data_IF_405294320391
#
_entry.id   IF_405294320391
#
_cell.length_a   1.000
_cell.length_b   1.000
_cell.length_c   1.000
_cell.angle_alpha   90.00
_cell.angle_beta   90.00
_cell.angle_gamma   90.00
#
_symmetry.space_group_name_H-M   'P 1'
#
loop_
_entity.id
_entity.type
_entity.pdbx_description
1 polymer ?
#
# COMPACT_ATOMS: atom_id res chain seq x y z
N UNK A 1 -70.96 -16.22 -21.81
CA UNK A 1 -71.46 -16.33 -23.11
C UNK A 1 -70.16 -16.03 -24.05
N UNK A 2 -69.61 -16.54 -25.53
CA UNK A 2 -70.09 -18.15 -25.13
C UNK A 2 -69.18 -18.97 -24.13
N UNK A 3 -68.59 -20.49 -23.84
CA UNK A 3 -68.23 -21.09 -25.14
C UNK A 3 -67.27 -20.46 -26.90
N UNK A 4 -66.99 -21.48 -27.66
CA UNK A 4 -67.00 -23.02 -27.66
C UNK A 4 -65.85 -24.17 -28.21
N UNK A 5 -65.57 -24.95 -28.26
CA UNK A 5 -66.05 -26.55 -27.49
C UNK A 5 -65.26 -27.70 -28.24
N UNK A 6 -65.00 -29.23 -27.41
CA UNK A 6 -64.11 -30.33 -27.87
C UNK A 6 -65.08 -30.67 -29.54
N UNK A 7 -64.12 -31.71 -29.94
CA UNK A 7 -63.91 -32.66 -29.62
C UNK A 7 -63.09 -34.10 -30.19
N UNK A 8 -61.88 -34.49 -29.35
CA UNK A 8 -62.08 -36.30 -29.71
C UNK A 8 -61.02 -36.89 -30.86
N UNK A 9 -59.89 -37.47 -30.30
CA UNK A 9 -59.62 -39.06 -30.47
C UNK A 9 -59.56 -39.81 -31.77
N UNK A 10 -58.85 -40.37 -32.27
CA UNK A 10 -58.22 -41.99 -32.75
C UNK A 10 -57.58 -42.27 -33.43
N UNK A 11 -56.46 -43.28 -33.62
CA UNK A 11 -57.03 -44.29 -33.52
C UNK A 11 -55.36 -45.47 -33.61
N UNK A 12 -55.38 -46.78 -33.21
CA UNK A 12 -54.61 -47.95 -33.50
C UNK A 12 -53.68 -48.78 -32.45
N UNK A 13 -53.92 -49.68 -32.12
CA UNK A 13 -53.08 -51.42 -31.31
C UNK A 13 -52.30 -51.73 -32.57
N UNK A 14 -51.77 -52.54 -32.41
CA UNK A 14 -51.07 -53.77 -31.70
C UNK A 14 -49.56 -54.15 -32.31
N UNK A 15 -48.79 -55.43 -31.68
CA UNK A 15 -48.72 -56.21 -30.79
C UNK A 15 -47.16 -56.48 -30.41
N UNK A 16 -47.03 -57.41 -30.06
CA UNK A 16 -45.79 -58.35 -30.54
C UNK A 16 -44.45 -58.85 -29.73
N UNK A 17 -45.29 -59.81 -28.49
CA UNK A 17 -44.49 -60.75 -27.84
C UNK A 17 -42.70 -61.39 -27.99
N UNK A 18 -41.98 -61.57 -27.18
CA UNK A 18 -40.86 -62.49 -26.74
C UNK A 18 -39.92 -62.68 -27.64
N UNK A 19 -38.78 -63.11 -27.72
CA UNK A 19 -37.70 -64.45 -27.02
C UNK A 19 -36.86 -64.38 -26.29
N UNK A 20 -35.86 -65.46 -26.12
CA UNK A 20 -34.30 -65.43 -25.80
C UNK A 20 -33.33 -65.38 -26.01
N UNK A 21 -32.28 -65.27 -25.59
CA UNK A 21 -31.02 -65.50 -26.13
C UNK A 21 -30.38 -66.31 -25.26
N UNK A 22 -29.45 -66.97 -25.18
CA UNK A 22 -27.67 -67.56 -24.50
C UNK A 22 -26.55 -67.09 -24.40
N UNK A 23 -26.03 -66.79 -23.26
CA UNK A 23 -24.69 -66.16 -23.25
C UNK A 23 -23.19 -66.94 -24.02
N UNK A 24 -22.38 -66.36 -24.35
CA UNK A 24 -21.11 -67.13 -24.86
C UNK A 24 -20.01 -66.79 -24.10
N UNK A 25 -19.07 -67.49 -23.26
CA UNK A 25 -17.87 -67.08 -22.39
C UNK A 25 -16.90 -67.14 -22.95
N UNK A 26 -15.87 -66.26 -22.50
CA UNK A 26 -14.78 -65.45 -22.88
C UNK A 26 -13.81 -64.93 -22.59
N UNK A 27 -12.42 -65.34 -21.37
CA UNK A 27 -11.79 -65.17 -20.57
C UNK A 27 -10.64 -64.54 -20.85
N UNK A 28 -10.10 -63.01 -20.61
CA UNK A 28 -8.22 -63.12 -21.60
C UNK A 28 -8.16 -62.20 -19.83
N UNK A 29 -6.90 -62.79 -19.20
CA UNK A 29 -6.94 -62.49 -17.64
C UNK A 29 -5.65 -61.06 -18.22
N UNK A 30 -6.01 -60.10 -17.66
CA UNK A 30 -5.20 -59.00 -16.85
C UNK A 30 -4.60 -59.04 -15.68
N UNK A 31 -3.12 -58.98 -15.71
CA UNK A 31 -2.04 -58.90 -14.69
C UNK A 31 -2.38 -57.80 -13.50
N UNK A 32 -1.95 -58.09 -12.40
CA UNK A 32 -2.48 -57.57 -11.03
C UNK A 32 -1.85 -56.02 -11.26
N UNK A 33 -2.59 -54.67 -11.32
CA UNK A 33 -2.17 -53.73 -11.49
C UNK A 33 -1.64 -53.20 -9.88
N UNK A 34 -0.26 -53.00 -9.57
CA UNK A 34 0.10 -53.27 -8.13
C UNK A 34 -0.77 -51.79 -7.57
N UNK A 35 -1.75 -51.88 -6.84
CA UNK A 35 -2.97 -51.31 -6.33
C UNK A 35 -2.12 -50.20 -5.20
N UNK A 36 -1.18 -50.68 -4.38
CA UNK A 36 -0.07 -49.64 -3.56
C UNK A 36 0.73 -48.67 -4.37
N UNK A 37 1.05 -48.85 -5.79
CA UNK A 37 1.61 -47.54 -5.75
C UNK A 37 0.57 -47.00 -6.91
N UNK A 38 -0.38 -47.40 -7.37
CA UNK A 38 -1.47 -46.47 -7.39
C UNK A 38 -1.72 -45.00 -6.73
N UNK A 39 -2.06 -45.76 -5.48
CA UNK A 39 -2.62 -45.30 -4.56
C UNK A 39 -1.99 -44.46 -3.94
N UNK A 40 -0.48 -44.31 -4.01
CA UNK A 40 1.04 -43.88 -3.48
C UNK A 40 0.53 -42.43 -4.52
N UNK A 41 0.87 -42.81 -5.77
CA UNK A 41 0.45 -41.53 -6.44
C UNK A 41 -0.39 -40.44 -6.97
N UNK A 42 -1.79 -41.39 -5.90
CA UNK A 42 -3.22 -40.54 -6.23
C UNK A 42 -3.25 -39.41 -4.86
N UNK A 43 -2.40 -40.04 -3.70
CA UNK A 43 -2.25 -39.81 -2.35
C UNK A 43 -1.09 -38.23 -2.63
N UNK A 44 0.28 -38.73 -3.03
CA UNK A 44 0.97 -37.75 -3.66
C UNK A 44 0.23 -36.57 -4.41
N UNK A 45 -0.41 -36.32 -5.29
CA UNK A 45 -1.00 -35.86 -6.26
C UNK A 45 -2.20 -34.82 -4.95
N UNK A 46 -2.74 -35.50 -4.49
CA UNK A 46 -3.97 -34.88 -3.92
C UNK A 46 -2.94 -34.19 -2.61
N UNK A 47 -1.68 -34.73 -1.78
CA UNK A 47 -1.31 -33.66 -1.26
C UNK A 47 -0.53 -32.63 -1.81
N UNK A 48 0.06 -32.65 -3.09
CA UNK A 48 0.71 -31.61 -3.62
C UNK A 48 -0.65 -30.62 -3.96
N UNK A 49 -1.47 -31.12 -4.77
CA UNK A 49 -2.40 -30.93 -5.07
C UNK A 49 -3.13 -29.59 -4.00
N UNK A 50 -3.61 -30.25 -2.82
CA UNK A 50 -3.77 -29.52 -1.46
C UNK A 50 -2.51 -28.25 -1.08
N UNK A 51 -1.67 -28.66 -1.31
CA UNK A 51 -0.33 -27.86 -1.20
C UNK A 51 -0.99 -26.27 -1.68
N UNK A 52 -0.34 -26.80 -3.29
CA UNK A 52 -0.71 -25.64 -4.07
C UNK A 52 -2.25 -24.50 -4.21
N UNK A 53 -2.94 -25.26 -3.54
CA UNK A 53 -4.41 -24.91 -3.13
C UNK A 53 -4.35 -23.62 -2.16
N UNK A 54 -3.53 -23.77 -1.01
CA UNK A 54 -3.15 -23.22 0.15
C UNK A 54 -1.58 -22.62 0.18
N UNK A 55 -1.16 -22.05 -0.83
CA UNK A 55 -0.11 -21.74 -0.79
C UNK A 55 0.44 -21.13 -2.07
N UNK A 56 -0.83 -20.33 -2.88
CA UNK A 56 -0.66 -19.38 -3.68
C UNK A 56 -1.97 -18.43 -3.67
N UNK A 57 -1.63 -17.35 -3.82
CA UNK A 57 -2.69 -16.50 -2.96
C UNK A 57 -3.66 -16.19 -3.72
N UNK A 58 -4.08 -16.49 -4.77
CA UNK A 58 -4.92 -16.27 -5.78
C UNK A 58 -5.94 -18.05 -5.21
N UNK A 59 -5.81 -18.43 -4.43
CA UNK A 59 -6.57 -19.62 -4.58
C UNK A 59 -8.17 -19.47 -4.15
N UNK A 60 -8.62 -20.48 -4.76
CA UNK A 60 -9.96 -20.13 -4.67
C UNK A 60 -10.81 -21.04 -3.02
N UNK A 61 -9.88 -20.92 -2.12
CA UNK A 61 -9.92 -21.33 -0.77
C UNK A 61 -9.66 -20.09 0.04
N UNK A 62 -8.98 -18.94 -0.37
CA UNK A 62 -8.33 -17.80 0.41
C UNK A 62 -9.52 -17.21 1.85
N UNK A 63 -10.95 -17.57 1.07
CA UNK A 63 -12.53 -17.42 1.99
C UNK A 63 -12.20 -18.31 2.80
N UNK A 64 -11.21 -19.05 3.44
CA UNK A 64 -11.19 -20.19 4.44
C UNK A 64 -9.75 -20.12 4.96
N UNK A 65 -9.24 -18.76 4.60
CA UNK A 65 -8.00 -18.79 5.54
C UNK A 65 -8.23 -16.79 6.41
N UNK A 66 -8.45 -16.94 7.45
CA UNK A 66 -8.84 -15.81 8.15
C UNK A 66 -7.60 -14.72 7.79
N UNK A 67 -7.99 -13.71 7.45
CA UNK A 67 -6.70 -12.66 7.57
C UNK A 67 -5.75 -12.61 8.55
N UNK A 68 -4.38 -12.47 8.31
CA UNK A 68 -3.36 -11.60 9.32
C UNK A 68 -2.08 -11.42 8.69
N UNK A 69 -1.59 -9.99 9.45
CA UNK A 69 -0.91 -9.53 9.43
C UNK A 69 1.19 -9.78 9.22
N UNK A 70 1.37 -9.75 7.80
CA UNK A 70 2.81 -9.64 7.98
C UNK A 70 3.51 -9.87 9.59
N UNK A 71 4.47 -10.41 9.45
CA UNK A 71 5.83 -9.68 10.45
C UNK A 71 6.04 -9.13 10.50
N UNK A 72 5.89 -7.88 8.79
CA UNK A 72 6.72 -6.86 9.05
C UNK A 72 5.48 -5.78 9.30
N UNK A 73 4.64 -5.64 8.48
CA UNK A 73 3.03 -4.87 9.13
C UNK A 73 2.80 -5.13 10.93
N UNK A 74 3.10 -6.22 11.46
CA UNK A 74 3.00 -6.39 12.74
C UNK A 74 3.88 -6.01 13.32
N UNK A 75 5.56 -5.38 13.14
CA UNK A 75 6.45 -4.48 13.20
C UNK A 75 5.99 -3.56 13.37
N UNK A 76 5.15 -2.60 12.69
CA UNK A 76 4.69 -1.28 11.79
C UNK A 76 3.31 -1.22 13.05
N UNK A 77 2.26 -1.94 13.46
CA UNK A 77 1.74 -2.18 13.94
C UNK A 77 2.09 -2.03 15.71
N UNK A 78 3.10 -2.84 15.96
CA UNK A 78 3.69 -2.52 17.56
C UNK A 78 4.34 -1.15 17.21
N UNK A 79 4.83 0.15 16.34
CA UNK A 79 5.62 0.86 16.75
C UNK A 79 4.92 1.75 16.41
N UNK A 80 3.45 1.54 16.11
CA UNK A 80 2.52 2.46 16.31
C UNK A 80 1.98 2.59 17.33
N UNK A 81 1.89 1.22 18.01
CA UNK A 81 1.47 1.27 19.34
C UNK A 81 -0.02 1.34 19.89
N UNK A 82 -0.56 0.60 18.96
CA UNK A 82 -2.44 0.83 19.05
C UNK A 82 -2.96 0.34 20.02
N UNK A 83 -4.14 0.76 20.79
CA UNK A 83 -5.01 -0.45 21.73
C UNK A 83 -5.32 -1.80 20.82
N UNK A 84 -6.44 -2.16 21.84
CA UNK A 84 -6.80 -3.38 21.39
C UNK A 84 -8.01 -2.99 20.35
N UNK A 85 -8.80 -2.13 20.75
CA UNK A 85 -9.40 -1.25 19.62
C UNK A 85 -9.36 -1.04 18.07
N UNK A 86 -8.33 -0.37 18.60
CA UNK A 86 -7.74 0.54 16.69
C UNK A 86 -6.69 -0.93 16.03
N UNK A 87 -6.04 -1.42 17.03
CA UNK A 87 -5.57 -3.04 16.54
C UNK A 87 -6.84 -3.63 15.63
N UNK A 88 -8.05 -3.71 16.56
CA UNK A 88 -9.03 -4.66 15.15
C UNK A 88 -9.53 -3.60 14.12
N UNK A 89 -9.39 -2.90 14.80
CA UNK A 89 -10.22 -1.65 13.45
C UNK A 89 -8.74 -1.96 12.43
N UNK A 90 -7.78 -1.85 12.28
CA UNK A 90 -6.65 -2.13 11.55
C UNK A 90 -6.65 -3.31 10.79
N UNK A 91 -6.41 -4.41 12.02
CA UNK A 91 -6.49 -5.76 11.07
C UNK A 91 -8.24 -5.13 10.25
N UNK A 92 -9.10 -4.85 10.79
CA UNK A 92 -10.43 -5.19 9.50
C UNK A 92 -10.29 -4.74 7.98
N UNK A 93 -9.26 -3.43 7.84
CA UNK A 93 -9.24 -2.96 7.01
C UNK A 93 -8.33 -4.38 5.74
N UNK A 94 -7.45 -5.64 6.54
CA UNK A 94 -6.90 -6.40 5.96
C UNK A 94 -5.85 -5.58 5.29
N UNK A 95 -4.77 -4.43 6.03
CA UNK A 95 -3.86 -4.05 5.47
C UNK A 95 -2.79 -4.38 4.31
N UNK A 96 -2.05 -4.07 3.61
CA UNK A 96 -1.10 -4.67 2.61
C UNK A 96 0.47 -3.20 2.67
N UNK A 97 1.96 -4.28 2.87
CA UNK A 97 2.66 -3.69 2.54
C UNK A 97 2.66 -4.09 0.73
N UNK A 98 2.75 -2.72 0.27
CA UNK A 98 2.94 -3.22 -1.37
C UNK A 98 4.58 -2.48 -2.11
N UNK A 99 4.94 -3.36 -2.69
CA UNK A 99 5.95 -2.85 -3.37
C UNK A 99 5.16 -1.75 -4.70
N UNK A 100 6.39 -0.65 -5.34
CA UNK A 100 5.55 0.10 -6.74
C UNK A 100 4.18 -0.47 -7.21
N UNK A 101 4.90 -1.33 -8.53
CA UNK A 101 3.29 -1.59 -8.94
C UNK A 101 1.74 -2.00 -9.02
N UNK A 102 1.86 -3.23 -7.57
CA UNK A 102 1.10 -3.82 -7.15
C UNK A 102 0.42 -2.47 -5.82
N UNK A 103 1.40 -1.23 -5.15
CA UNK A 103 1.14 0.08 -4.64
C UNK A 103 0.28 1.04 -5.40
N UNK A 104 0.17 0.79 -6.50
CA UNK A 104 -0.17 1.56 -8.10
C UNK A 104 -1.20 1.16 -8.35
N UNK A 105 -1.44 -0.19 -8.37
CA UNK A 105 -2.40 -0.78 -8.65
C UNK A 105 -3.61 -0.59 -7.68
N UNK A 106 -3.39 -0.82 -6.49
CA UNK A 106 -4.33 -0.84 -5.34
C UNK A 106 -4.68 0.91 -5.41
N UNK A 107 -3.67 1.79 -5.47
CA UNK A 107 -3.83 2.83 -4.83
C UNK A 107 -4.44 3.88 -6.08
N UNK A 108 -4.88 3.60 -7.26
CA UNK A 108 -5.12 4.54 -8.29
C UNK A 108 -6.54 3.83 -9.33
N UNK A 109 -6.50 2.53 -8.68
CA UNK A 109 -7.49 2.40 -9.66
C UNK A 109 -9.44 2.60 -8.92
N UNK A 110 -9.42 2.89 -7.41
CA UNK A 110 -10.29 2.97 -6.77
C UNK A 110 -10.43 4.85 -6.65
N UNK A 111 -11.37 5.69 -6.57
CA UNK A 111 -11.40 6.97 -6.61
C UNK A 111 -10.95 7.27 -6.00
N UNK A 112 -9.97 8.70 -5.31
CA UNK A 112 -9.79 9.76 -5.56
C UNK A 112 -8.34 10.63 -5.91
N UNK A 113 -7.61 9.91 -5.99
CA UNK A 113 -6.37 10.61 -6.52
C UNK A 113 -6.84 10.24 -8.33
N UNK A 114 -6.75 11.64 -8.42
CA UNK A 114 -6.65 12.28 -9.96
C UNK A 114 -5.46 12.11 -10.97
N UNK A 115 -6.62 11.47 -12.30
CA UNK A 115 -5.09 11.26 -13.17
C UNK A 115 -4.65 12.58 -13.79
N UNK A 116 -4.28 13.60 -13.10
CA UNK A 116 -3.52 14.82 -13.26
C UNK A 116 -1.92 13.70 -13.93
N UNK A 117 -1.71 13.86 -15.70
CA UNK A 117 -0.34 13.19 -15.87
C UNK A 117 0.73 14.48 -15.91
N UNK A 118 0.91 14.83 -15.02
CA UNK A 118 1.87 15.59 -14.10
C UNK A 118 2.77 14.40 -13.40
N UNK A 119 2.11 13.62 -12.47
CA UNK A 119 2.40 12.41 -11.53
C UNK A 119 2.30 13.16 -9.88
N UNK A 120 1.88 13.95 -9.60
CA UNK A 120 2.09 15.19 -8.38
C UNK A 120 1.80 14.49 -7.50
N UNK A 121 0.69 13.12 -7.09
CA UNK A 121 0.10 12.77 -6.26
C UNK A 121 1.37 11.46 -5.36
N UNK A 122 2.59 12.48 -4.58
CA UNK A 122 3.49 11.79 -3.90
C UNK A 122 3.16 10.83 -2.65
N UNK A 123 1.45 10.00 -2.94
CA UNK A 123 1.33 9.24 -1.72
C UNK A 123 1.62 8.17 -1.68
N UNK A 124 1.90 7.93 -0.61
CA UNK A 124 2.58 6.59 -0.16
C UNK A 124 2.13 5.54 0.87
N UNK A 125 0.87 5.98 0.97
CA UNK A 125 -0.17 4.95 1.80
C UNK A 125 -1.62 5.41 1.27
N UNK A 126 -2.48 4.52 1.06
CA UNK A 126 -3.73 4.85 0.59
C UNK A 126 -5.21 4.44 1.63
N UNK A 127 -6.00 5.08 2.27
CA UNK A 127 -7.41 3.90 2.79
C UNK A 127 -8.48 4.16 1.65
N UNK A 128 -9.40 3.22 1.20
CA UNK A 128 -9.79 2.94 -0.11
C UNK A 128 -10.87 1.96 0.07
N UNK A 129 -12.20 2.29 -0.78
CA UNK A 129 -13.36 1.59 -0.43
C UNK A 129 -14.43 2.07 0.28
N UNK A 130 -15.59 1.69 0.58
CA UNK A 130 -16.56 1.90 1.29
C UNK A 130 -17.22 1.69 2.42
N UNK A 131 -17.12 2.25 4.14
CA UNK A 131 -17.71 2.25 5.06
C UNK A 131 -16.60 1.18 5.73
N UNK A 132 -17.37 0.73 6.41
CA UNK A 132 -16.82 -0.38 7.75
C UNK A 132 -15.52 -1.52 7.52
N UNK A 133 -15.82 -1.88 6.13
CA UNK A 133 -14.99 -2.49 5.00
C UNK A 133 -13.94 -2.46 4.18
N UNK A 134 -13.45 -0.18 4.51
CA UNK A 134 -12.38 -0.57 3.72
C UNK A 134 -11.11 -0.99 4.05
N UNK A 135 -10.36 -0.57 2.57
CA UNK A 135 -9.04 -0.90 2.78
C UNK A 135 -8.05 -0.58 3.09
N UNK A 136 -6.97 -0.72 3.65
CA UNK A 136 -5.34 0.04 3.63
C UNK A 136 -4.27 -0.65 2.84
N UNK A 137 -3.75 -0.17 1.69
CA UNK A 137 -2.40 -0.44 1.11
C UNK A 137 -1.06 0.73 1.74
N UNK A 138 0.02 0.44 1.84
CA UNK A 138 1.19 0.93 2.24
C UNK A 138 2.28 0.49 1.54
N UNK A 139 3.34 1.83 0.76
CA UNK A 139 4.00 1.40 0.24
C UNK A 139 5.46 0.83 0.68
N UNK A 140 6.02 -0.23 0.52
CA UNK A 140 7.06 -0.93 0.69
C UNK A 140 8.46 -0.36 0.24
N UNK A 141 8.95 0.29 1.17
CA UNK A 141 10.21 0.81 0.45
C UNK A 141 11.37 0.02 0.55
N UNK A 142 12.66 -0.19 -0.13
CA UNK A 142 13.50 -1.07 -0.25
C UNK A 142 14.65 -0.08 0.81
N UNK A 143 14.67 0.47 1.38
CA UNK A 143 15.59 1.18 2.27
C UNK A 143 15.39 1.45 3.93
N UNK A 144 16.00 0.65 4.51
CA UNK A 144 15.56 0.34 5.96
C UNK A 144 15.02 1.81 6.81
N UNK A 145 15.59 2.93 6.40
CA UNK A 145 15.38 4.18 7.01
C UNK A 145 14.41 4.97 6.94
N UNK A 146 13.58 4.37 6.09
CA UNK A 146 11.60 4.47 5.90
C UNK A 146 11.19 4.06 6.61
N UNK A 147 11.40 3.10 7.62
CA UNK A 147 10.85 2.49 8.63
C UNK A 147 10.12 3.26 9.45
N UNK A 148 10.34 4.85 9.49
CA UNK A 148 9.50 5.46 10.25
C UNK A 148 8.39 6.36 9.45
N UNK A 149 8.83 6.59 8.37
CA UNK A 149 7.84 7.06 6.63
C UNK A 149 6.36 5.78 7.08
N UNK A 150 6.41 4.63 6.67
CA UNK A 150 5.95 3.59 6.65
C UNK A 150 5.36 3.65 8.26
N UNK A 151 5.98 4.00 9.42
CA UNK A 151 4.83 3.60 10.44
C UNK A 151 4.02 4.74 10.95
N UNK A 152 4.68 6.01 10.39
CA UNK A 152 3.89 7.83 10.27
C UNK A 152 2.23 7.32 9.11
N UNK A 153 3.13 7.18 8.16
CA UNK A 153 1.87 6.33 7.05
C UNK A 153 0.56 5.73 7.70
N UNK A 154 1.34 4.39 7.56
CA UNK A 154 0.01 3.37 7.98
C UNK A 154 -0.70 4.13 9.65
N UNK A 155 -0.37 4.92 10.23
CA UNK A 155 -1.09 5.48 11.18
C UNK A 155 -2.05 6.45 10.63
N UNK A 156 -1.40 7.22 9.60
CA UNK A 156 -2.60 8.38 8.75
C UNK A 156 -3.45 7.13 8.05
N UNK A 157 -3.38 6.35 7.11
CA UNK A 157 -4.22 5.60 6.43
C UNK A 157 -5.49 4.95 7.70
N UNK A 158 -4.91 4.55 8.71
CA UNK A 158 -5.69 3.86 9.59
C UNK A 158 -6.82 4.97 10.24
N UNK A 159 -6.30 5.97 10.45
CA UNK A 159 -7.22 6.91 11.10
C UNK A 159 -8.12 7.69 9.90
N UNK A 160 -8.04 7.25 8.95
CA UNK A 160 -9.09 7.67 8.08
C UNK A 160 -10.81 6.86 8.15
N UNK A 161 -9.69 5.03 8.14
CA UNK A 161 -10.44 4.17 8.42
C UNK A 161 -11.38 4.08 10.04
N UNK A 162 -10.74 4.49 11.06
CA UNK A 162 -11.20 4.88 12.24
C UNK A 162 -12.29 6.37 12.36
N UNK A 163 -12.00 7.30 11.23
CA UNK A 163 -13.00 8.30 11.19
C UNK A 163 -14.25 7.75 10.41
N UNK A 164 -14.15 6.83 9.55
CA UNK A 164 -15.11 5.85 8.30
C UNK A 164 -16.19 5.91 9.39
N UNK A 165 -16.03 5.05 10.40
CA UNK A 165 -16.73 4.04 11.35
C UNK A 165 -16.89 4.83 12.28
N UNK A 166 -17.14 6.37 12.29
CA UNK A 166 -17.73 7.36 13.55
C UNK A 166 -19.02 7.00 12.89
N UNK A 167 -20.17 7.43 13.62
CA UNK A 167 -21.54 8.00 13.45
C UNK A 167 -21.57 9.35 12.74
N UNK A 168 -22.66 9.65 11.47
CA UNK A 168 -22.05 11.10 11.43
C UNK A 168 -22.17 12.04 11.99
N UNK A 169 -23.07 12.01 13.22
CA UNK A 169 -23.75 12.87 14.77
C UNK A 169 -22.63 13.15 15.20
N UNK A 170 -21.20 12.36 14.88
CA UNK A 170 -20.23 11.93 15.98
C UNK A 170 -18.84 12.92 15.16
N UNK A 171 -19.44 12.27 13.76
CA UNK A 171 -18.33 13.49 12.25
C UNK A 171 -18.63 14.75 12.68
N UNK A 172 -19.83 15.30 12.35
CA UNK A 172 -20.70 16.75 12.55
C UNK A 172 -20.11 17.38 13.82
N UNK A 173 -19.79 16.67 14.63
CA UNK A 173 -18.89 17.05 15.86
C UNK A 173 -17.00 17.09 15.73
N UNK A 174 -16.90 16.42 15.29
CA UNK A 174 -15.33 15.94 15.39
C UNK A 174 -14.97 17.10 14.19
N UNK A 175 -15.18 17.25 13.33
CA UNK A 175 -15.06 18.29 12.12
C UNK A 175 -14.96 19.83 12.76
N UNK A 176 -15.62 20.02 14.06
CA UNK A 176 -15.60 21.37 14.27
C UNK A 176 -14.43 21.56 15.27
N UNK A 177 -14.39 20.63 15.69
CA UNK A 177 -13.65 20.34 16.68
C UNK A 177 -11.51 20.40 15.70
N UNK A 178 -11.54 19.86 14.57
CA UNK A 178 -10.60 19.65 14.39
C UNK A 178 -10.79 21.05 13.12
N UNK A 179 -11.48 21.69 12.45
CA UNK A 179 -11.27 23.12 11.55
C UNK A 179 -11.35 24.28 12.84
N UNK A 180 -11.48 24.24 13.84
CA UNK A 180 -10.85 25.03 14.89
C UNK A 180 -9.44 24.51 15.21
N UNK A 181 -9.11 24.00 15.61
CA UNK A 181 -7.58 23.54 15.82
C UNK A 181 -6.91 23.26 14.62
N UNK A 182 -7.02 23.29 13.35
CA UNK A 182 -6.25 23.49 11.94
C UNK A 182 -6.02 25.14 11.99
N UNK A 183 -6.91 25.72 11.98
CA UNK A 183 -6.96 26.99 11.93
C UNK A 183 -5.98 27.45 13.00
N UNK A 184 -5.50 27.34 14.08
CA UNK A 184 -4.24 27.68 14.60
C UNK A 184 -2.67 26.83 14.21
N UNK A 185 -2.76 25.81 13.06
CA UNK A 185 -1.39 25.40 12.76
C UNK A 185 -0.81 26.98 11.73
N UNK A 186 0.54 26.86 11.64
CA UNK A 186 1.07 28.01 10.94
C UNK A 186 0.56 28.55 9.41
N UNK A 187 0.58 29.45 9.20
CA UNK A 187 0.27 29.83 7.58
C UNK A 187 1.58 29.75 6.49
N UNK A 188 2.11 29.02 7.21
CA UNK A 188 3.80 28.48 6.21
C UNK A 188 4.18 27.46 6.58
N UNK A 189 3.17 26.84 7.47
CA UNK A 189 3.68 25.23 7.89
C UNK A 189 3.14 24.49 6.50
N UNK A 190 4.42 23.59 6.02
CA UNK A 190 3.85 22.09 4.82
C UNK A 190 2.98 21.25 5.33
N UNK A 191 2.30 21.32 6.46
CA UNK A 191 1.19 20.75 6.17
C UNK A 191 -0.05 20.85 5.74
N UNK A 192 -0.23 22.66 5.35
CA UNK A 192 -1.44 23.06 4.77
C UNK A 192 -1.04 22.86 3.02
N UNK A 193 -0.11 22.49 2.88
CA UNK A 193 0.05 22.30 1.39
C UNK A 193 -0.17 21.23 1.57
N UNK A 194 0.08 19.83 1.96
CA UNK A 194 -0.59 18.25 2.19
C UNK A 194 -1.66 18.63 2.11
N UNK A 195 -2.62 19.49 3.29
CA UNK A 195 -4.14 18.87 2.84
C UNK A 195 -4.70 19.39 1.69
N UNK A 196 -4.10 20.64 1.28
CA UNK A 196 -4.93 20.68 -0.14
C UNK A 196 -4.41 20.12 -1.09
N UNK A 197 -3.46 19.24 -1.33
CA UNK A 197 -3.04 18.30 -2.19
C UNK A 197 -3.64 16.96 -2.10
N UNK A 198 -3.96 16.61 -0.87
CA UNK A 198 -4.65 15.64 -0.02
C UNK A 198 -6.06 15.51 -0.56
N UNK A 199 -6.70 16.46 -0.13
CA UNK A 199 -8.06 16.82 0.10
C UNK A 199 -9.07 17.46 -1.61
N UNK A 200 -7.64 17.39 -2.54
CA UNK A 200 -7.80 17.64 -3.84
C UNK A 200 -8.89 18.70 -4.18
N UNK A 201 -8.98 19.21 -3.02
CA UNK A 201 -10.60 20.44 -3.27
C UNK A 201 -11.81 19.67 -3.14
N UNK A 202 -12.51 18.81 -2.68
CA UNK A 202 -13.22 17.76 -2.01
C UNK A 202 -13.28 18.28 -0.69
N UNK A 203 -14.77 18.89 -0.42
CA UNK A 203 -14.54 19.27 0.89
C UNK A 203 -15.35 18.72 1.81
N UNK A 204 -15.48 17.39 1.70
CA UNK A 204 -16.04 16.12 2.37
C UNK A 204 -14.49 15.03 2.59
N UNK A 205 -13.84 15.66 1.79
CA UNK A 205 -12.30 14.60 2.16
C UNK A 205 -11.23 15.81 3.20
N UNK A 206 -11.82 16.96 3.46
CA UNK A 206 -10.97 17.82 4.38
C UNK A 206 -10.75 17.12 5.75
N UNK A 207 -12.07 16.98 6.49
CA UNK A 207 -12.36 16.22 7.66
C UNK A 207 -11.68 15.06 8.06
N UNK A 208 -11.83 13.97 7.21
CA UNK A 208 -11.03 12.99 7.57
C UNK A 208 -9.28 13.47 7.06
N UNK A 209 -8.68 13.96 6.46
CA UNK A 209 -7.30 14.31 6.38
C UNK A 209 -7.06 15.25 7.51
N UNK A 210 -7.74 16.28 8.21
CA UNK A 210 -7.63 17.33 9.16
C UNK A 210 -7.65 15.89 10.27
N UNK A 211 -8.29 15.08 10.55
CA UNK A 211 -8.20 14.05 11.79
C UNK A 211 -7.02 12.79 11.42
N UNK A 212 -6.83 13.06 10.56
CA UNK A 212 -5.65 11.82 9.94
C UNK A 212 -3.70 12.60 10.49
N UNK A 213 -3.96 13.78 9.78
CA UNK A 213 -2.75 14.97 10.28
C UNK A 213 -2.84 15.44 11.46
N UNK A 214 -4.15 15.36 12.55
CA UNK A 214 -4.21 15.75 13.82
C UNK A 214 -3.72 14.71 14.80
N UNK A 215 -3.70 14.05 14.01
CA UNK A 215 -3.39 12.43 15.01
C UNK A 215 -2.00 11.96 14.83
N UNK A 216 -1.35 12.10 13.65
CA UNK A 216 -0.23 11.39 13.43
C UNK A 216 1.04 12.45 13.72
N UNK A 217 0.73 13.69 13.00
CA UNK A 217 1.54 14.20 12.80
C UNK A 217 2.11 15.88 13.75
N UNK A 218 1.01 16.13 14.10
CA UNK A 218 0.51 17.03 14.91
C UNK A 218 0.58 17.33 16.35
N UNK A 219 1.30 17.85 16.88
CA UNK A 219 2.10 17.04 18.48
C UNK A 219 1.40 18.21 19.75
N UNK A 220 0.30 18.37 19.14
CA UNK A 220 -0.71 18.99 20.35
C UNK A 220 -1.92 19.70 19.12
N UNK A 221 -2.79 18.38 19.37
CA UNK A 221 -4.60 18.18 19.47
C UNK A 221 -5.28 19.26 20.05
N UNK A 222 -4.69 18.99 21.30
CA UNK A 222 -5.39 19.78 22.69
C UNK A 222 -6.41 18.64 23.10
N UNK A 223 -6.89 18.94 24.57
CA UNK A 223 -7.01 17.50 25.30
C UNK A 223 -8.53 16.65 24.60
N UNK A 224 -9.65 17.64 23.61
CA UNK A 224 -10.55 17.20 23.53
C UNK A 224 -10.59 16.65 22.09
N UNK A 225 -9.62 16.78 21.46
CA UNK A 225 -8.70 16.05 19.89
C UNK A 225 -8.74 14.60 20.42
N UNK A 226 -7.50 14.71 21.87
CA UNK A 226 -6.64 13.62 21.81
C UNK A 226 -7.79 12.39 22.80
N UNK A 227 -8.92 13.00 23.15
CA UNK A 227 -10.10 11.89 23.54
C UNK A 227 -10.55 11.09 22.18
N UNK A 228 -10.72 11.38 21.40
CA UNK A 228 -11.26 11.14 20.06
C UNK A 228 -9.69 10.10 19.76
N UNK A 229 -8.54 10.19 19.74
CA UNK A 229 -7.70 9.46 19.70
C UNK A 229 -7.06 8.06 21.00
N UNK A 230 -7.83 8.35 21.95
CA UNK A 230 -7.65 7.35 23.34
C UNK A 230 -7.85 6.23 22.96
N UNK A 231 -8.96 5.85 22.13
CA UNK A 231 -9.72 4.46 22.15
C UNK A 231 -8.90 3.73 21.00
N UNK A 232 -7.64 4.84 20.06
CA UNK A 232 -6.90 4.45 19.05
C UNK A 232 -5.26 4.14 19.24
N UNK A 233 -5.00 4.56 19.94
CA UNK A 233 -3.37 4.76 20.69
C UNK A 233 -3.49 4.84 21.49
N UNK A 234 -2.10 3.98 22.29
CA UNK A 234 -2.14 3.80 23.88
C UNK A 234 -1.07 5.06 24.25
N UNK A 235 -0.71 5.89 22.95
CA UNK A 235 0.65 6.79 23.37
C UNK A 235 0.51 7.69 22.25
N UNK A 236 -0.71 9.01 21.80
CA UNK A 236 -0.36 9.35 20.57
C UNK A 236 0.78 9.90 20.11
N UNK A 237 1.21 10.59 21.35
CA UNK A 237 2.64 11.02 21.31
C UNK A 237 4.19 10.40 21.09
N UNK A 238 3.42 8.86 21.13
CA UNK A 238 4.68 7.99 19.77
C UNK A 238 4.75 8.10 18.45
N UNK A 239 3.26 8.29 18.03
CA UNK A 239 2.66 8.43 16.74
C UNK A 239 3.82 9.90 16.30
N UNK A 240 3.69 10.69 17.04
CA UNK A 240 4.64 11.99 16.67
C UNK A 240 5.81 11.53 16.63
N UNK A 241 6.36 10.90 18.25
CA UNK A 241 7.69 10.85 17.59
C UNK A 241 8.24 9.90 17.06
N UNK A 242 7.21 9.13 15.74
CA UNK A 242 7.62 8.60 14.86
C UNK A 242 8.37 9.50 13.73
N UNK A 243 7.09 10.40 13.49
CA UNK A 243 6.81 11.41 12.49
C UNK A 243 8.22 12.53 12.44
N UNK A 244 8.34 12.82 13.71
CA UNK A 244 9.43 13.60 13.95
C UNK A 244 10.80 13.27 13.80
N UNK A 245 10.77 11.94 13.47
CA UNK A 245 12.13 11.26 13.47
C UNK A 245 12.27 10.68 11.84
N UNK A 246 11.33 10.62 10.92
CA UNK A 246 11.28 10.74 9.93
C UNK A 246 11.58 12.05 9.12
N UNK A 247 10.96 13.27 9.83
CA UNK A 247 11.50 14.31 9.51
C UNK A 247 13.37 14.81 9.89
N UNK A 248 13.42 14.46 10.74
CA UNK A 248 14.87 14.90 10.98
C UNK A 248 15.73 13.49 10.76
N UNK A 249 15.53 12.66 9.52
CA UNK A 249 15.90 11.46 8.99
C UNK A 249 16.16 12.40 7.45
N UNK A 250 15.20 13.16 7.01
CA UNK A 250 14.86 13.36 6.05
C UNK A 250 15.82 14.78 5.59
N UNK A 251 15.88 15.82 6.73
CA UNK A 251 16.76 16.55 7.33
C UNK A 251 18.32 16.75 6.80
N UNK A 252 18.37 15.45 7.23
CA UNK A 252 19.96 14.76 7.50
C UNK A 252 20.24 14.71 6.36
N UNK A 253 19.79 13.92 5.22
CA UNK A 253 19.85 13.61 3.87
C UNK A 253 20.00 14.82 2.96
N UNK A 254 19.15 15.54 3.19
CA UNK A 254 19.31 17.05 2.78
C UNK A 254 20.44 17.80 2.64
N UNK A 255 20.75 17.78 4.44
CA UNK A 255 21.85 18.17 5.01
C UNK A 255 23.61 18.31 3.87
N UNK A 256 23.31 16.54 4.08
CA UNK A 256 24.60 15.23 3.42
C UNK A 256 24.69 15.79 1.97
N UNK A 257 23.13 16.10 1.26
CA UNK A 257 23.20 16.51 -0.05
C UNK A 257 23.88 17.71 -0.41
N UNK A 258 23.29 18.62 0.34
CA UNK A 258 23.61 20.09 0.29
C UNK A 258 25.51 20.06 0.33
N UNK A 259 25.71 19.36 1.82
CA UNK A 259 27.14 19.41 1.90
C UNK A 259 28.23 18.44 0.68
N UNK A 260 27.63 17.73 -0.09
CA UNK A 260 28.13 17.02 -1.23
C UNK A 260 28.66 17.77 -2.05
N UNK A 261 27.29 18.71 -2.51
CA UNK A 261 27.26 19.60 -3.83
C UNK A 261 28.07 20.84 -3.52
N UNK A 262 28.07 21.25 -1.95
CA UNK A 262 29.32 22.35 -1.91
C UNK A 262 30.39 21.80 -1.88
N UNK A 263 30.92 20.91 -1.51
CA UNK A 263 32.42 20.02 -1.83
C UNK A 263 32.69 19.99 -3.05
N UNK A 264 31.80 19.52 -3.80
CA UNK A 264 32.46 19.11 -5.14
C UNK A 264 32.53 20.55 -6.04
N UNK A 265 31.74 21.96 -5.65
CA UNK A 265 31.55 23.09 -6.70
C UNK A 265 33.22 23.65 -6.12
N UNK A 266 33.36 22.98 -4.59
CA UNK A 266 34.79 23.98 -4.12
C UNK A 266 36.29 22.92 -4.80
N UNK A 267 35.82 21.97 -5.04
CA UNK A 267 36.88 20.87 -5.93
C UNK A 267 37.12 21.36 -6.83
N UNK A 268 35.85 21.27 -8.28
CA UNK A 268 35.86 22.13 -9.49
C UNK A 268 36.75 23.34 -9.28
N UNK A 269 36.59 24.33 -8.23
CA UNK A 269 36.81 25.53 -8.52
C UNK A 269 38.72 25.80 -8.37
N UNK A 270 38.84 24.81 -6.70
CA UNK A 270 40.59 24.29 -6.67
C UNK A 270 41.03 24.00 -7.61
N UNK A 271 40.69 23.02 -8.63
CA UNK A 271 41.23 22.16 -9.68
C UNK A 271 41.14 23.52 -10.98
N UNK A 272 40.06 24.15 -11.53
CA UNK A 272 40.33 25.01 -12.22
C UNK A 272 41.18 26.15 -11.93
N UNK A 273 41.73 26.51 -10.96
CA UNK A 273 42.76 27.23 -9.92
C UNK A 273 44.11 26.70 -10.41
N UNK A 274 44.23 25.22 -9.93
CA UNK A 274 44.88 24.60 -10.21
C UNK A 274 45.54 24.50 -11.83
N UNK A 275 44.80 24.36 -12.91
CA UNK A 275 45.05 24.26 -14.20
C UNK A 275 45.46 25.64 -14.57
N UNK A 276 44.79 26.52 -14.48
CA UNK A 276 45.13 27.92 -14.61
C UNK A 276 46.60 28.48 -13.88
N UNK A 277 47.00 28.16 -12.95
CA UNK A 277 48.51 28.26 -12.40
C UNK A 277 49.13 27.24 -13.17
N UNK A 278 49.02 26.26 -13.91
CA UNK A 278 49.73 25.38 -15.28
C UNK A 278 49.76 26.33 -16.27
N UNK A 279 49.41 26.33 -16.61
CA UNK A 279 49.32 27.10 -17.73
C UNK A 279 50.18 28.82 -17.57
N UNK A 280 50.03 29.42 -16.85
CA UNK A 280 50.90 30.61 -16.60
C UNK A 280 52.35 30.30 -15.84
N UNK A 281 52.13 28.94 -15.49
CA UNK A 281 53.77 28.33 -15.48
C UNK A 281 54.36 28.10 -16.83
N UNK A 282 53.59 27.08 -17.83
CA UNK A 282 53.71 27.16 -19.12
C UNK A 282 54.39 28.04 -19.87
N UNK A 283 53.72 29.20 -19.92
CA UNK A 283 53.92 30.41 -20.51
C UNK A 283 55.12 30.97 -19.97
N UNK A 284 55.39 30.92 -19.28
CA UNK A 284 56.60 31.18 -18.65
C UNK A 284 57.75 30.55 -18.79
N UNK A 285 57.89 29.35 -18.88
CA UNK A 285 58.94 27.96 -19.67
C UNK A 285 59.08 28.57 -20.98
N UNK A 286 57.99 28.76 -21.39
CA UNK A 286 58.11 29.21 -22.73
C UNK A 286 58.77 30.44 -23.48
N UNK A 287 58.18 31.37 -22.90
CA UNK A 287 59.07 32.80 -23.00
C UNK A 287 60.85 32.71 -22.79
N UNK A 288 60.67 32.09 -21.21
CA UNK A 288 62.79 31.94 -20.83
C UNK A 288 62.84 31.06 -21.93
N UNK A 289 62.32 30.59 -22.90
CA UNK A 289 63.35 29.55 -24.05
C UNK A 289 63.17 30.19 -25.13
N UNK A 290 62.34 30.98 -25.27
CA UNK A 290 62.28 31.85 -26.37
C UNK A 290 63.80 32.64 -25.98
N UNK A 291 63.27 33.82 -25.05
CA UNK A 291 65.11 34.41 -24.79
C UNK A 291 66.35 33.79 -24.85
N UNK A 292 66.39 33.09 -24.38
CA UNK A 292 67.58 32.05 -24.11
C UNK A 292 67.96 31.36 -25.86
N UNK A 293 67.09 31.35 -26.77
CA UNK A 293 67.05 31.15 -28.13
C UNK A 293 67.59 31.77 -29.28
N UNK A 294 67.50 32.94 -28.38
CA UNK A 294 67.63 34.33 -30.05
C UNK A 294 68.90 34.53 -29.82
N UNK A 295 69.79 34.57 -30.42
CA UNK A 295 71.34 34.97 -31.23
C UNK A 295 71.31 36.58 -30.67
N UNK A 296 73.01 36.98 -30.22
CA UNK A 296 73.24 38.18 -30.39
C UNK A 296 73.73 38.99 -31.53
#
# INVERSE_FOLDING_TARGET
MPRWDDPAVTLFEDDGSRIFREPGAGQGGRKPRNRVAFWMSVLAVVATGLFVLTTLPSSPLSWLTHYSMSAELTRVADRIGFTDEGLAIFEDTEPELLSDAPFREACVDDSEAGDDGDGSGSTVGCYYGIGDTGRIAIFEPSDDRLADQVAVTAAHEFLHAAYDRLTSGDRDRLDVLLADRWAQVPADDPLRDNLEMSAQGHADAVGTEEFAYLGSEIADAGPELEAYYAPYFRDRQAVVAIDAADEAMWASVDADYRAAVDALAAADEADAAARRAEVDRLDADYEALIAASTPH
#
